data_IF_910085223919
#
_entry.id   IF_910085223919
#
_cell.length_a   1.000
_cell.length_b   1.000
_cell.length_c   1.000
_cell.angle_alpha   90.00
_cell.angle_beta   90.00
_cell.angle_gamma   90.00
#
_symmetry.space_group_name_H-M   'P 1'
#
loop_
_entity.id
_entity.type
_entity.pdbx_description
1 polymer ?
#
# COMPACT_ATOMS: atom_id res chain seq x y z
N UNK A 1 -41.18 20.18 -5.59
CA UNK A 1 -39.72 20.83 -5.60
C UNK A 1 -39.08 19.38 -6.07
N UNK A 2 -39.02 18.83 -7.34
CA UNK A 2 -38.18 17.56 -7.36
C UNK A 2 -36.75 17.74 -6.96
N UNK A 3 -36.22 16.68 -6.31
CA UNK A 3 -34.55 16.78 -6.00
C UNK A 3 -34.33 16.06 -7.02
N UNK A 4 -33.52 16.88 -7.61
CA UNK A 4 -31.93 15.73 -8.56
C UNK A 4 -31.81 14.93 -8.21
N UNK A 5 -31.48 13.93 -9.03
CA UNK A 5 -31.16 12.84 -8.65
C UNK A 5 -29.67 13.06 -8.30
N UNK A 6 -29.30 12.83 -6.60
CA UNK A 6 -27.54 12.53 -6.72
C UNK A 6 -26.58 11.71 -7.33
N UNK A 7 -25.77 12.44 -7.49
CA UNK A 7 -24.83 11.56 -8.23
C UNK A 7 -24.42 10.35 -7.86
N UNK A 8 -24.34 8.89 -8.19
CA UNK A 8 -23.93 8.25 -7.27
C UNK A 8 -22.35 7.98 -7.31
N UNK A 9 -21.76 8.40 -6.00
CA UNK A 9 -20.34 8.47 -5.96
C UNK A 9 -19.54 6.57 -5.91
N UNK A 10 -18.63 6.86 -6.63
CA UNK A 10 -17.72 5.23 -6.59
C UNK A 10 -16.25 5.77 -6.19
N UNK A 11 -15.99 4.63 -5.35
CA UNK A 11 -14.34 4.74 -5.10
C UNK A 11 -13.64 2.73 -5.41
N UNK A 12 -12.60 3.23 -5.08
CA UNK A 12 -12.08 1.29 -6.11
C UNK A 12 -11.35 1.20 -4.83
N UNK A 13 -11.17 0.08 -4.47
CA UNK A 13 -10.43 -0.96 -3.35
C UNK A 13 -9.47 -2.11 -4.18
N UNK A 14 -8.61 -1.68 -3.87
CA UNK A 14 -7.65 -3.22 -3.89
C UNK A 14 -8.19 -4.84 -3.13
N UNK A 15 -8.00 -5.76 -3.79
CA UNK A 15 -8.38 -6.93 -2.57
C UNK A 15 -7.39 -8.08 -3.74
N UNK A 16 -7.37 -8.96 -3.21
CA UNK A 16 -6.78 -10.72 -3.76
C UNK A 16 -7.79 -12.00 -3.40
N UNK A 17 -7.63 -12.76 -4.70
CA UNK A 17 -8.60 -13.99 -5.00
C UNK A 17 -6.90 -15.31 -5.00
N UNK A 18 -7.59 -16.27 -4.91
CA UNK A 18 -6.51 -17.58 -4.94
C UNK A 18 -5.96 -17.46 -6.56
N UNK A 19 -5.20 -17.99 -7.04
CA UNK A 19 -4.97 -18.31 -8.80
C UNK A 19 -6.66 -18.45 -9.57
N UNK A 20 -7.24 -19.66 -8.46
CA UNK A 20 -8.60 -20.35 -9.16
C UNK A 20 -9.70 -19.33 -9.03
N UNK A 21 -9.73 -18.16 -8.38
CA UNK A 21 -10.46 -17.04 -8.10
C UNK A 21 -11.36 -17.33 -6.73
N UNK A 22 -11.57 -18.37 -6.19
CA UNK A 22 -11.72 -18.02 -4.90
C UNK A 22 -11.29 -17.32 -3.63
N UNK A 23 -12.14 -17.08 -2.83
CA UNK A 23 -11.41 -16.31 -1.18
C UNK A 23 -11.55 -16.95 -0.03
N UNK A 24 -11.82 -16.20 1.13
CA UNK A 24 -12.49 -16.89 1.91
C UNK A 24 -13.67 -18.03 2.09
N UNK A 25 -13.66 -19.02 2.89
CA UNK A 25 -14.70 -19.92 2.87
C UNK A 25 -15.19 -20.53 1.43
N UNK A 26 -14.20 -20.53 0.37
CA UNK A 26 -14.29 -20.93 -1.31
C UNK A 26 -14.99 -19.77 -1.57
N UNK A 27 -15.34 -18.74 -1.19
CA UNK A 27 -16.37 -17.99 -1.99
C UNK A 27 -15.80 -17.57 -3.62
N UNK A 28 -16.38 -17.68 -4.56
CA UNK A 28 -16.09 -17.70 -5.84
C UNK A 28 -16.15 -15.97 -6.37
N UNK A 29 -15.07 -15.61 -6.83
CA UNK A 29 -15.49 -14.17 -7.21
C UNK A 29 -15.42 -14.24 -8.61
N UNK A 30 -16.32 -13.45 -9.33
CA UNK A 30 -15.73 -13.39 -11.06
C UNK A 30 -14.33 -12.75 -10.95
N UNK A 31 -14.06 -13.12 -12.60
CA UNK A 31 -12.64 -12.26 -12.91
C UNK A 31 -13.09 -11.02 -13.77
N UNK A 32 -14.38 -10.66 -13.97
CA UNK A 32 -15.14 -9.14 -14.08
C UNK A 32 -16.41 -9.35 -14.18
N UNK A 33 -17.19 -7.61 -13.75
CA UNK A 33 -18.10 -7.89 -13.50
C UNK A 33 -18.99 -7.74 -12.23
N UNK A 34 -20.16 -7.98 -11.85
CA UNK A 34 -21.09 -7.83 -10.78
C UNK A 34 -20.67 -8.87 -9.74
N UNK A 35 -20.82 -8.52 -8.41
CA UNK A 35 -20.53 -9.44 -7.87
C UNK A 35 -21.36 -8.28 -5.95
N UNK A 36 -22.09 -9.88 -5.46
CA UNK A 36 -22.91 -9.75 -4.40
C UNK A 36 -22.60 -10.30 -3.21
N UNK A 37 -22.58 -9.58 -1.97
CA UNK A 37 -22.52 -10.99 -0.42
C UNK A 37 -24.02 -11.53 -0.32
N UNK A 38 -23.66 -13.11 -0.47
CA UNK A 38 -24.70 -13.74 0.04
C UNK A 38 -25.37 -13.27 0.82
N UNK A 39 -24.23 -12.76 2.04
CA UNK A 39 -24.82 -12.00 3.83
C UNK A 39 -24.25 -10.75 3.64
N UNK A 40 -25.00 -9.85 3.99
CA UNK A 40 -24.18 -8.58 4.83
C UNK A 40 -25.18 -7.46 5.75
N UNK A 41 -24.56 -8.01 6.67
CA UNK A 41 -25.08 -7.49 7.86
C UNK A 41 -24.19 -5.82 8.15
N UNK A 42 -25.02 -4.38 7.90
CA UNK A 42 -24.32 -3.26 7.84
C UNK A 42 -23.45 -3.31 9.11
N UNK A 43 -22.76 -4.08 9.49
CA UNK A 43 -22.21 -3.76 11.29
C UNK A 43 -20.44 -3.30 10.83
N UNK A 44 -19.97 -2.91 12.14
CA UNK A 44 -18.19 -3.06 12.10
C UNK A 44 -17.67 -4.37 12.09
N UNK A 45 -18.94 -5.57 12.74
CA UNK A 45 -17.98 -6.53 12.54
C UNK A 45 -17.73 -7.24 11.77
N UNK A 46 -15.94 -7.65 11.27
CA UNK A 46 -15.50 -8.69 10.21
C UNK A 46 -16.11 -9.97 10.10
N UNK A 47 -16.17 -10.21 9.01
CA UNK A 47 -16.58 -11.68 8.67
C UNK A 47 -17.44 -12.01 7.54
N UNK A 48 -18.46 -11.14 7.76
CA UNK A 48 -19.80 -11.35 6.74
C UNK A 48 -19.47 -9.53 5.44
N UNK A 49 -20.01 -9.80 4.41
CA UNK A 49 -20.13 -9.37 3.04
C UNK A 49 -18.68 -9.21 2.32
N UNK A 50 -18.36 -8.92 1.36
CA UNK A 50 -17.74 -8.51 0.31
C UNK A 50 -16.23 -7.27 0.92
N UNK A 51 -14.89 -7.71 0.74
CA UNK A 51 -13.80 -7.21 1.74
C UNK A 51 -12.99 -6.76 0.73
N UNK A 52 -12.33 -5.61 0.80
CA UNK A 52 -11.16 -4.93 0.33
C UNK A 52 -10.03 -3.48 0.85
N UNK A 53 -9.50 -3.23 0.21
CA UNK A 53 -8.78 -2.17 0.62
C UNK A 53 -8.91 -0.93 0.43
N UNK A 54 -9.78 0.39 0.34
CA UNK A 54 -10.17 1.56 0.32
C UNK A 54 -8.76 1.97 -0.57
N UNK A 55 -9.35 2.32 -1.76
CA UNK A 55 -8.17 3.20 -2.72
C UNK A 55 -6.74 2.19 -2.76
N UNK A 56 -7.29 1.32 -2.09
CA UNK A 56 -5.63 0.60 -2.15
C UNK A 56 -4.92 0.39 -1.01
N UNK A 57 -5.34 1.62 0.11
CA UNK A 57 -4.64 1.83 1.36
C UNK A 57 -4.85 0.51 2.76
N UNK A 58 -4.12 0.25 3.72
CA UNK A 58 -4.96 -0.60 4.52
C UNK A 58 -3.62 -1.52 5.10
N UNK A 59 -3.74 -2.11 6.18
CA UNK A 59 -3.27 -3.30 7.22
C UNK A 59 -2.20 -4.49 6.43
N UNK A 60 -2.72 -4.78 5.27
CA UNK A 60 -2.65 -5.63 4.22
C UNK A 60 -2.21 -7.45 4.68
N UNK A 61 -3.02 -7.07 5.36
CA UNK A 61 -3.13 -8.48 6.23
C UNK A 61 -4.05 -9.81 5.52
N UNK A 62 -4.89 -9.09 4.79
CA UNK A 62 -5.56 -10.33 4.22
C UNK A 62 -5.10 -10.13 2.20
N UNK A 63 -4.10 -9.71 2.19
CA UNK A 63 -3.82 -9.62 0.89
C UNK A 63 -3.17 -11.37 0.96
N UNK A 64 -3.35 -11.58 -0.25
CA UNK A 64 -3.03 -13.10 -1.21
C UNK A 64 -2.17 -13.14 -2.09
N UNK A 65 -0.48 -12.71 -1.62
CA UNK A 65 0.33 -12.55 -2.45
C UNK A 65 0.87 -12.94 -3.42
N UNK A 66 0.30 -14.57 -3.78
CA UNK A 66 0.64 -15.48 -4.67
C UNK A 66 -0.56 -15.25 -5.53
N UNK A 67 -1.53 -14.86 -5.46
CA UNK A 67 -2.95 -14.77 -5.71
C UNK A 67 -3.20 -13.71 -6.98
N UNK A 68 -4.44 -13.58 -7.21
CA UNK A 68 -4.85 -13.36 -8.28
C UNK A 68 -5.04 -11.50 -7.09
N UNK A 69 -4.68 -10.21 -8.33
CA UNK A 69 -5.00 -8.78 -7.55
C UNK A 69 -6.14 -8.45 -8.39
N UNK A 70 -7.12 -7.95 -8.00
CA UNK A 70 -8.55 -7.46 -8.25
C UNK A 70 -8.87 -6.11 -7.64
N UNK A 71 -9.00 -5.20 -8.61
CA UNK A 71 -9.68 -4.02 -8.66
C UNK A 71 -10.82 -3.92 -8.74
N UNK A 72 -11.83 -3.16 -7.61
CA UNK A 72 -13.62 -3.27 -7.36
C UNK A 72 -13.65 -1.76 -7.30
N UNK A 73 -14.74 -1.67 -8.46
CA UNK A 73 -15.68 -0.29 -8.09
C UNK A 73 -16.80 -0.24 -7.08
N UNK A 74 -16.76 0.11 -5.93
CA UNK A 74 -17.58 0.17 -5.25
C UNK A 74 -18.69 1.46 -4.92
N UNK A 75 -20.00 1.47 -4.41
CA UNK A 75 -20.90 2.52 -4.22
C UNK A 75 -20.37 3.20 -2.72
N UNK A 76 -19.69 4.60 -2.91
CA UNK A 76 -18.84 4.82 -1.39
C UNK A 76 -19.75 5.14 -0.41
N UNK A 77 -21.34 5.17 -0.20
CA UNK A 77 -21.91 5.11 0.83
C UNK A 77 -22.59 3.83 1.28
N UNK A 78 -21.85 2.81 0.51
CA UNK A 78 -22.52 1.65 0.82
C UNK A 78 -20.98 0.53 1.66
N UNK A 79 -20.09 1.79 1.85
CA UNK A 79 -18.69 1.43 2.26
C UNK A 79 -19.00 1.08 4.49
N UNK A 80 -18.03 0.30 4.63
CA UNK A 80 -18.51 0.17 6.31
C UNK A 80 -16.47 0.11 6.85
N UNK A 81 -15.90 0.99 7.33
CA UNK A 81 -14.71 0.91 7.71
C UNK A 81 -14.46 -0.23 8.63
N UNK A 82 -13.82 -0.93 8.85
CA UNK A 82 -13.14 -1.65 9.68
C UNK A 82 -11.78 -1.90 10.28
N UNK A 83 -11.40 -0.70 9.99
CA UNK A 83 -9.94 -0.17 10.88
C UNK A 83 -9.23 -1.32 10.19
N UNK A 84 -8.32 -0.42 8.60
CA UNK A 84 -7.03 -1.26 8.32
C UNK A 84 -7.97 -1.90 6.78
N UNK A 85 -8.97 -2.35 6.65
CA UNK A 85 -9.60 -2.65 5.59
C UNK A 85 -11.33 -2.04 5.71
N UNK A 86 -12.09 -2.52 4.43
CA UNK A 86 -13.39 -2.05 4.12
C UNK A 86 -14.31 -3.08 4.02
N UNK A 87 -15.24 -3.55 4.43
CA UNK A 87 -16.78 -4.12 3.49
C UNK A 87 -17.68 -3.15 3.00
N UNK A 88 -18.44 -4.07 2.33
CA UNK A 88 -19.17 -3.90 1.56
C UNK A 88 -20.33 -4.92 0.83
N UNK A 89 -21.74 -4.60 0.82
CA UNK A 89 -22.61 -5.47 -0.47
C UNK A 89 -22.39 -6.28 -1.41
N UNK A 90 -21.63 -5.48 -2.59
CA UNK A 90 -21.89 -5.34 -3.55
C UNK A 90 -20.77 -4.47 -4.38
N UNK A 91 -20.18 -5.12 -5.42
CA UNK A 91 -19.01 -4.35 -5.96
C UNK A 91 -19.14 -4.92 -7.46
N UNK A 92 -18.37 -4.17 -8.29
CA UNK A 92 -18.42 -3.97 -9.91
C UNK A 92 -16.19 -4.65 -10.03
N UNK A 93 -16.06 -5.67 -10.17
CA UNK A 93 -14.69 -6.23 -10.68
C UNK A 93 -14.55 -5.34 -12.05
N UNK A 94 -13.71 -4.59 -11.98
CA UNK A 94 -13.23 -4.20 -13.03
C UNK A 94 -11.35 -4.36 -13.74
N UNK A 95 -10.95 -4.89 -12.73
CA UNK A 95 -9.93 -6.02 -13.23
C UNK A 95 -9.80 -7.27 -12.25
N UNK A 96 -8.60 -8.06 -12.78
CA UNK A 96 -8.32 -9.11 -12.58
C UNK A 96 -7.03 -9.51 -12.93
N UNK A 97 -5.70 -9.86 -11.95
CA UNK A 97 -4.89 -10.05 -12.84
C UNK A 97 -3.76 -10.07 -11.86
N UNK A 98 -2.06 -9.42 -12.72
CA UNK A 98 -0.98 -9.26 -11.95
C UNK A 98 -0.93 -8.06 -11.05
N UNK A 99 -0.16 -7.97 -10.03
CA UNK A 99 -0.30 -6.92 -8.97
C UNK A 99 0.29 -5.62 -9.49
N UNK A 100 0.84 -5.45 -10.57
CA UNK A 100 1.57 -4.20 -11.30
C UNK A 100 0.40 -3.35 -11.31
N UNK A 101 -0.33 -4.47 -12.52
CA UNK A 101 -0.99 -3.55 -13.63
C UNK A 101 -2.48 -3.36 -12.18
N UNK A 102 -2.60 -3.76 -11.68
CA UNK A 102 -3.79 -3.63 -10.06
C UNK A 102 -3.19 -2.18 -9.83
N UNK A 103 -1.99 -2.33 -9.32
CA UNK A 103 -2.10 -1.00 -8.02
C UNK A 103 -1.33 0.02 -9.05
N UNK A 104 -1.06 0.11 -10.02
CA UNK A 104 -0.92 1.05 -11.24
C UNK A 104 -2.39 1.77 -11.53
N UNK A 105 -3.82 1.09 -11.75
CA UNK A 105 -4.63 1.37 -11.46
C UNK A 105 -4.90 2.19 -10.40
N UNK A 106 -4.64 1.91 -9.67
CA UNK A 106 -5.19 2.66 -8.08
C UNK A 106 -3.96 3.69 -8.17
N UNK A 107 -3.02 4.04 -8.48
CA UNK A 107 -1.84 4.75 -8.05
C UNK A 107 -2.54 5.93 -9.00
N UNK A 108 -2.74 5.65 -10.49
CA UNK A 108 -3.01 6.81 -11.48
C UNK A 108 -4.50 7.29 -11.29
N UNK A 109 -5.29 6.81 -10.06
CA UNK A 109 -6.66 6.54 -9.89
C UNK A 109 -6.69 7.65 -8.49
N UNK A 110 -5.49 7.60 -7.61
CA UNK A 110 -5.55 8.02 -6.44
C UNK A 110 -3.89 8.29 -6.27
N UNK A 111 -3.14 9.44 -6.80
CA UNK A 111 -1.57 9.51 -6.67
C UNK A 111 -1.05 10.05 -5.18
N UNK A 112 -1.87 10.23 -4.15
CA UNK A 112 -1.26 10.31 -2.61
C UNK A 112 -1.76 9.27 -1.96
N UNK A 113 -2.36 8.53 -2.47
CA UNK A 113 -2.84 7.26 -2.23
C UNK A 113 -0.91 6.14 -1.69
N UNK A 114 -0.89 5.81 -0.68
CA UNK A 114 -0.25 4.61 0.32
C UNK A 114 -0.28 3.06 -0.62
N UNK A 115 -0.75 2.68 -1.65
CA UNK A 115 -1.22 1.93 -2.22
C UNK A 115 -0.22 0.65 -1.87
N UNK A 116 -1.11 -0.52 -1.44
CA UNK A 116 -0.31 -1.74 -1.05
C UNK A 116 0.42 -2.37 -2.12
N UNK A 117 1.28 -3.08 -1.88
CA UNK A 117 2.19 -4.04 -2.96
C UNK A 117 2.64 -2.59 -4.14
N UNK A 118 2.37 -1.17 -4.02
CA UNK A 118 2.93 -0.41 -5.52
C UNK A 118 3.89 -0.22 -5.72
N UNK A 119 4.40 0.20 -7.02
CA UNK A 119 6.15 0.73 -7.05
C UNK A 119 5.55 1.80 -7.49
N UNK A 120 6.04 2.95 -7.16
CA UNK A 120 6.10 3.66 -7.31
C UNK A 120 7.71 5.03 -7.92
N UNK A 121 8.01 5.42 -8.92
CA UNK A 121 8.98 6.34 -9.41
C UNK A 121 8.60 7.49 -9.69
N UNK A 122 9.64 8.67 -8.68
CA UNK A 122 9.15 10.03 -8.86
C UNK A 122 10.60 10.85 -9.27
N UNK A 123 10.26 12.00 -9.84
CA UNK A 123 11.60 12.78 -10.20
C UNK A 123 12.04 13.61 -8.94
N UNK A 124 12.80 14.47 -8.57
CA UNK A 124 13.80 15.44 -8.19
C UNK A 124 13.00 16.31 -7.47
N UNK A 125 13.03 16.10 -5.84
CA UNK A 125 12.28 17.36 -4.53
C UNK A 125 10.32 16.40 -4.84
N UNK A 126 10.53 15.66 -5.62
CA UNK A 126 8.83 15.13 -5.67
C UNK A 126 9.10 14.00 -4.53
N UNK A 127 7.44 13.38 -3.77
CA UNK A 127 7.36 12.32 -2.99
C UNK A 127 6.83 10.95 -3.82
N UNK A 128 7.68 9.97 -3.34
CA UNK A 128 7.11 8.80 -3.38
C UNK A 128 6.39 8.30 -2.11
N UNK A 129 5.07 7.42 -2.49
CA UNK A 129 4.57 6.56 -1.47
C UNK A 129 3.89 5.82 -1.89
N UNK A 130 4.16 4.81 -0.95
CA UNK A 130 3.83 3.52 -1.50
C UNK A 130 3.63 2.71 -0.27
N UNK A 131 2.48 1.89 -0.01
CA UNK A 131 2.12 0.80 1.41
C UNK A 131 2.70 -0.13 1.50
N UNK A 132 2.71 -1.35 1.82
CA UNK A 132 3.28 -2.59 2.56
C UNK A 132 3.79 -3.19 1.26
N UNK A 133 5.10 -3.85 1.66
CA UNK A 133 5.15 -4.39 0.44
C UNK A 133 5.78 -3.52 -1.16
N UNK A 134 5.63 -2.56 -1.00
CA UNK A 134 5.78 -1.16 -2.04
C UNK A 134 6.90 -0.63 -2.23
N UNK A 135 7.04 -0.29 -3.01
CA UNK A 135 8.67 0.16 -4.24
C UNK A 135 8.58 1.69 -3.99
N UNK A 136 8.93 2.68 -3.30
CA UNK A 136 9.22 4.07 -3.33
C UNK A 136 10.52 4.61 -3.93
N UNK A 137 10.67 5.50 -4.96
CA UNK A 137 11.96 5.87 -5.29
C UNK A 137 11.52 6.84 -5.92
N UNK A 138 12.19 7.94 -5.29
CA UNK A 138 12.62 9.71 -5.44
C UNK A 138 13.78 9.83 -6.07
N UNK A 139 13.81 11.54 -6.79
CA UNK A 139 15.03 11.40 -7.18
C UNK A 139 15.81 12.27 -6.01
N UNK A 140 16.63 13.35 -6.69
CA UNK A 140 17.13 13.77 -5.56
C UNK A 140 17.32 14.84 -5.34
N UNK A 141 17.17 14.94 -3.36
CA UNK A 141 16.34 16.17 -3.02
C UNK A 141 15.00 15.49 -2.81
N UNK A 142 14.49 14.46 -2.83
CA UNK A 142 13.13 13.78 -2.83
C UNK A 142 12.94 13.16 -1.41
N UNK A 143 11.22 12.62 -1.16
CA UNK A 143 11.20 11.96 -0.49
C UNK A 143 10.73 10.43 -0.77
N UNK A 144 11.03 9.49 -0.25
CA UNK A 144 10.19 8.09 -0.87
C UNK A 144 9.63 7.38 0.74
N UNK A 145 8.78 6.89 0.76
CA UNK A 145 8.26 5.91 2.00
C UNK A 145 7.29 5.01 1.52
N UNK A 146 7.77 3.46 2.28
CA UNK A 146 7.33 2.47 2.04
C UNK A 146 6.45 2.44 3.33
N UNK A 147 5.88 1.29 3.36
CA UNK A 147 5.66 0.39 4.77
C UNK A 147 5.77 -0.82 5.13
N UNK A 148 5.72 -1.48 5.56
CA UNK A 148 6.20 -3.06 6.24
C UNK A 148 6.94 -3.65 5.05
N UNK A 149 7.92 -3.96 5.66
CA UNK A 149 8.34 -5.11 4.63
C UNK A 149 8.23 -4.49 2.87
N UNK A 150 8.82 -2.91 3.13
CA UNK A 150 8.56 -1.97 1.44
C UNK A 150 10.18 -1.72 1.34
N UNK A 151 10.51 -1.29 0.27
CA UNK A 151 11.69 -0.49 -0.48
C UNK A 151 11.30 0.82 -0.85
N UNK A 152 12.22 1.74 0.24
CA UNK A 152 11.96 3.40 -0.09
C UNK A 152 13.66 3.65 -0.74
N UNK A 153 13.90 4.58 -1.71
CA UNK A 153 15.09 4.65 -2.26
C UNK A 153 15.00 6.12 -2.51
N UNK A 154 16.16 6.73 -2.47
CA UNK A 154 16.02 8.09 -2.67
C UNK A 154 17.87 8.34 -3.36
N UNK A 155 18.15 9.00 -4.71
CA UNK A 155 18.91 8.77 -5.27
C UNK A 155 20.10 9.56 -4.99
N UNK A 156 19.73 10.94 -4.31
CA UNK A 156 20.99 12.00 -3.50
C UNK A 156 19.94 12.65 -2.66
N UNK A 157 21.08 13.08 -1.29
CA UNK A 157 20.42 14.37 -0.44
C UNK A 157 19.34 14.27 -0.26
N UNK A 158 18.53 13.43 -0.41
CA UNK A 158 16.73 12.92 -0.07
C UNK A 158 16.18 12.62 1.48
N UNK A 159 15.19 12.26 2.06
CA UNK A 159 14.86 11.36 2.82
C UNK A 159 13.52 10.01 2.26
N UNK A 160 14.63 8.91 3.29
CA UNK A 160 13.67 7.82 3.01
C UNK A 160 13.16 7.04 4.19
N UNK A 161 11.91 6.61 4.61
CA UNK A 161 11.30 6.04 5.63
C UNK A 161 10.83 4.61 5.23
N UNK A 162 11.29 3.79 5.52
CA UNK A 162 10.58 2.36 5.87
C UNK A 162 9.96 1.91 7.02
N UNK A 163 8.82 1.08 6.92
CA UNK A 163 8.13 0.44 8.01
C UNK A 163 9.11 -0.58 8.68
N UNK A 164 8.27 -1.35 9.78
CA UNK A 164 8.62 -2.95 9.97
C UNK A 164 9.40 -3.78 8.77
N UNK A 165 10.33 -4.60 9.15
CA UNK A 165 11.63 -4.89 8.42
C UNK A 165 11.45 -4.90 6.70
N UNK A 166 11.52 -3.40 6.97
CA UNK A 166 11.37 -2.74 5.41
C UNK A 166 13.10 -2.23 5.30
N UNK A 167 13.18 -1.85 4.10
CA UNK A 167 14.68 -1.12 3.56
C UNK A 167 14.68 -0.12 3.11
N UNK A 168 14.96 1.43 3.77
CA UNK A 168 15.04 2.60 3.54
C UNK A 168 16.72 2.96 3.13
N UNK A 169 17.19 3.42 2.01
CA UNK A 169 18.31 3.57 1.00
C UNK A 169 18.52 5.09 0.36
N UNK A 170 19.29 5.80 1.10
CA UNK A 170 19.82 7.23 0.41
C UNK A 170 20.97 6.88 0.06
N UNK A 171 21.93 7.92 -1.25
CA UNK A 171 23.04 8.16 -1.27
C UNK A 171 23.61 8.91 -0.38
N UNK A 172 24.60 10.16 -0.99
CA UNK A 172 25.08 11.28 -0.02
C UNK A 172 24.27 12.17 0.52
N UNK A 173 24.37 12.57 1.85
CA UNK A 173 23.59 13.31 2.17
C UNK A 173 22.14 13.29 2.92
N UNK A 174 22.23 12.39 2.87
CA UNK A 174 20.41 11.73 2.90
C UNK A 174 20.37 11.30 4.61
N UNK A 175 19.14 11.33 4.62
CA UNK A 175 18.16 10.60 5.86
C UNK A 175 17.41 9.08 5.50
N UNK A 176 18.11 8.06 6.26
CA UNK A 176 17.56 6.73 6.19
C UNK A 176 17.03 6.72 7.02
N UNK A 177 15.53 6.24 7.37
CA UNK A 177 15.18 5.22 8.75
C UNK A 177 14.42 4.18 8.35
N UNK A 178 14.63 3.62 8.85
CA UNK A 178 13.62 1.96 8.66
C UNK A 178 13.17 1.10 10.42
N UNK A 179 12.09 0.75 10.46
CA UNK A 179 11.46 0.39 11.49
C UNK A 179 12.13 -0.96 11.97
N UNK A 180 11.17 -1.63 13.20
CA UNK A 180 11.85 -2.75 13.86
C UNK A 180 12.35 -3.44 12.88
N UNK A 181 13.73 -4.44 12.96
CA UNK A 181 13.45 -5.27 12.00
C UNK A 181 14.29 -4.93 10.58
N UNK A 182 14.46 -3.32 10.85
CA UNK A 182 15.02 -3.23 9.35
C UNK A 182 16.05 -2.35 8.63
N UNK A 183 16.23 -2.41 7.55
CA UNK A 183 17.80 -1.60 7.07
C UNK A 183 17.49 -0.60 6.87
N UNK A 184 18.53 0.42 7.51
CA UNK A 184 18.92 1.98 6.90
C UNK A 184 20.19 1.89 6.73
N UNK A 185 20.47 2.49 5.20
CA UNK A 185 21.17 2.35 4.80
C UNK A 185 21.74 3.66 4.14
N UNK A 186 23.24 5.01 4.35
CA UNK A 186 23.29 5.89 3.89
C UNK A 186 24.80 5.76 3.28
N UNK A 187 25.03 6.65 2.08
CA UNK A 187 26.17 7.18 1.74
C UNK A 187 27.25 8.17 3.08
N UNK A 188 28.01 8.91 2.35
CA UNK A 188 28.85 9.72 2.54
C UNK A 188 27.71 11.04 3.05
N UNK A 189 28.39 11.22 4.43
CA UNK A 189 27.42 12.48 5.31
C UNK A 189 26.30 11.93 5.50
N UNK A 190 25.65 11.09 5.61
CA UNK A 190 24.53 10.96 5.72
C UNK A 190 24.25 10.51 6.91
N UNK A 191 23.07 10.04 7.56
CA UNK A 191 22.61 9.62 8.76
C UNK A 191 21.29 8.32 8.39
N UNK A 192 22.29 7.39 9.17
CA UNK A 192 20.82 6.10 8.98
C UNK A 192 20.26 5.76 10.44
N UNK A 193 18.97 5.47 9.98
CA UNK A 193 18.87 4.97 11.90
C UNK A 193 17.84 3.59 11.32
N UNK A 194 17.61 2.54 12.28
CA UNK A 194 16.80 1.39 11.73
C UNK A 194 16.67 1.35 13.39
N UNK A 195 14.93 0.79 13.53
CA UNK A 195 14.63 0.21 14.81
C UNK A 195 14.98 -0.84 15.44
N UNK A 196 14.86 -1.33 16.89
CA UNK A 196 14.66 -2.30 17.60
C UNK A 196 15.37 -3.40 16.74
N UNK A 197 16.31 -4.51 16.71
CA UNK A 197 17.02 -5.66 15.87
C UNK A 197 17.36 -4.63 14.37
N UNK A 198 17.09 -3.63 13.95
CA UNK A 198 17.50 -3.03 12.66
C UNK A 198 19.26 -3.05 12.22
N UNK A 199 19.23 -2.86 11.21
CA UNK A 199 20.76 -2.63 11.17
C UNK A 199 20.44 -1.22 10.03
N UNK A 200 21.83 0.00 10.77
CA UNK A 200 22.18 1.07 10.13
C UNK A 200 23.46 0.75 9.66
N UNK A 201 23.63 1.65 8.33
CA UNK A 201 24.90 1.46 7.80
C UNK A 201 24.82 2.84 7.22
N UNK A 202 26.24 3.86 7.52
CA UNK A 202 27.05 4.80 7.47
C UNK A 202 27.30 4.95 6.43
N UNK A 203 28.12 5.54 5.33
CA UNK A 203 29.18 5.62 4.81
C UNK A 203 30.57 6.75 5.59
N UNK A 204 31.65 6.91 4.36
CA UNK A 204 32.51 8.05 5.14
C UNK A 204 32.12 9.65 6.15
N UNK A 205 32.15 9.87 7.01
CA UNK A 205 31.05 11.00 7.60
C UNK A 205 30.16 10.85 8.15
N UNK A 206 29.45 9.62 7.87
CA UNK A 206 27.93 9.55 8.50
C UNK A 206 27.43 8.55 9.39
N UNK A 207 26.58 9.07 10.32
CA UNK A 207 25.81 8.75 11.40
C UNK A 207 25.39 7.48 11.14
N UNK A 208 25.74 6.58 12.00
CA UNK A 208 24.43 5.29 12.11
C UNK A 208 23.85 4.88 13.20
N UNK A 209 22.71 4.78 13.58
CA UNK A 209 21.80 4.26 14.55
C UNK A 209 21.10 3.08 15.00
N UNK A 210 21.67 2.28 15.27
CA UNK A 210 20.41 0.98 15.55
C UNK A 210 19.70 0.62 16.85
N UNK A 211 18.30 0.58 17.12
CA UNK A 211 17.95 0.27 18.17
C UNK A 211 18.49 -1.15 19.13
N UNK A 212 18.35 -1.03 20.56
CA UNK A 212 18.82 -2.25 21.13
C UNK A 212 18.46 -3.35 20.98
N UNK A 213 18.44 -4.65 21.33
CA UNK A 213 18.17 -6.10 21.60
C UNK A 213 17.16 -6.15 22.99
#
# INVERSE_FOLDING_TARGET
MKTLPQKKKYVYCLRTVNLDGTAYKGFKWPASGYVEAPDFPPTVKCGKGLHGYLRGEGDAQSIIWDGLFQVVKVLEKEIIDLDGKVKFPRCEVVFTGDKKTATDILVKKYPAAAVIGASKIVGDREVAVVGDRGIATAGSNGMAMAGENGVATVIDAGRTVAGIGGTATSTSHGTSIAGTYGTAMTGAYGTAIAGTYGTAIAGCNGKATAGYC
#
